data_IF_033755906232
#
_entry.id   IF_033755906232
#
_cell.length_a   1.000
_cell.length_b   1.000
_cell.length_c   1.000
_cell.angle_alpha   90.00
_cell.angle_beta   90.00
_cell.angle_gamma   90.00
#
_symmetry.space_group_name_H-M   'P 1'
#
loop_
_entity.id
_entity.type
_entity.pdbx_description
1 polymer ?
#
# COMPACT_ATOMS: atom_id res chain seq x y z
N UNK A 1 29.50 35.83 1.28
CA UNK A 1 28.87 36.85 0.13
C UNK A 1 27.34 36.37 0.04
N UNK A 2 26.19 37.08 0.23
CA UNK A 2 25.15 37.02 -0.20
C UNK A 2 24.90 36.88 -1.61
N UNK A 3 23.97 35.59 -2.08
CA UNK A 3 23.64 35.37 -3.52
C UNK A 3 22.30 36.13 -3.67
N UNK A 4 22.66 37.29 -4.15
CA UNK A 4 21.50 38.06 -4.74
C UNK A 4 20.95 38.29 -5.75
N UNK A 5 20.08 37.21 -5.99
CA UNK A 5 19.67 37.18 -7.64
C UNK A 5 18.87 38.55 -7.73
N UNK A 6 19.25 39.04 -8.90
CA UNK A 6 18.45 40.57 -9.66
C UNK A 6 17.29 40.20 -9.29
N UNK A 7 16.21 41.08 -8.77
CA UNK A 7 15.14 40.87 -8.72
C UNK A 7 14.48 40.84 -9.76
N UNK A 8 14.75 41.66 -10.81
CA UNK A 8 14.04 41.76 -11.69
C UNK A 8 14.26 40.29 -13.14
N UNK A 9 15.15 39.68 -12.62
CA UNK A 9 15.63 38.27 -13.01
C UNK A 9 14.67 36.99 -11.86
N UNK A 10 13.98 37.07 -11.37
CA UNK A 10 13.30 36.25 -10.77
C UNK A 10 11.80 35.96 -10.77
N UNK A 11 12.44 34.70 -11.27
CA UNK A 11 11.01 34.09 -11.70
C UNK A 11 10.11 34.14 -10.59
N UNK A 12 9.02 34.50 -10.69
CA UNK A 12 7.94 34.77 -10.08
C UNK A 12 6.65 33.52 -9.36
N UNK A 13 6.88 32.60 -10.27
CA UNK A 13 6.36 31.34 -9.61
C UNK A 13 7.80 30.80 -8.85
N UNK A 14 9.04 30.58 -8.73
CA UNK A 14 10.03 30.27 -8.18
C UNK A 14 10.33 31.01 -6.70
N UNK A 15 10.01 32.28 -6.91
CA UNK A 15 9.93 33.44 -5.82
C UNK A 15 8.46 32.77 -4.53
N UNK A 16 7.25 32.44 -5.25
CA UNK A 16 6.73 32.04 -4.25
C UNK A 16 6.87 30.55 -3.47
N UNK A 17 7.40 30.08 -4.55
CA UNK A 17 7.44 28.74 -3.37
C UNK A 17 9.04 28.73 -3.02
N UNK A 18 9.91 29.54 -3.18
CA UNK A 18 10.71 29.92 -1.49
C UNK A 18 10.23 30.80 -0.65
N UNK A 19 9.51 31.43 -0.65
CA UNK A 19 8.40 31.94 0.09
C UNK A 19 7.82 31.27 1.17
N UNK A 20 7.30 29.84 0.61
CA UNK A 20 7.32 29.33 1.52
C UNK A 20 8.22 28.30 2.28
N UNK A 21 9.43 28.21 2.10
CA UNK A 21 10.48 27.65 2.89
C UNK A 21 10.98 28.18 4.33
N UNK A 22 10.86 27.23 5.22
CA UNK A 22 11.02 27.65 6.69
C UNK A 22 12.53 28.29 6.88
N UNK A 23 12.34 29.10 7.73
CA UNK A 23 13.25 29.70 8.18
C UNK A 23 14.33 28.74 8.54
N UNK A 24 15.85 29.18 8.14
CA UNK A 24 16.85 27.73 8.95
C UNK A 24 17.12 27.97 10.45
N UNK A 25 17.42 26.86 10.70
CA UNK A 25 17.44 26.27 12.03
C UNK A 25 19.11 26.72 12.86
N UNK A 26 19.64 26.62 11.68
CA UNK A 26 21.28 26.83 12.23
C UNK A 26 21.77 27.77 10.85
N UNK A 27 23.02 28.22 11.14
CA UNK A 27 24.06 29.08 10.37
C UNK A 27 24.53 28.45 8.80
N UNK A 28 24.09 27.19 8.86
CA UNK A 28 25.14 26.03 8.07
C UNK A 28 24.30 26.55 6.38
N UNK A 29 25.17 26.45 5.08
CA UNK A 29 24.69 26.82 4.00
C UNK A 29 24.06 25.84 3.64
N UNK A 30 24.12 24.63 4.17
CA UNK A 30 23.47 23.02 3.70
C UNK A 30 22.56 22.14 4.79
N UNK A 31 21.90 21.49 4.49
CA UNK A 31 20.93 20.53 5.83
C UNK A 31 20.99 21.77 6.99
N UNK A 32 20.78 22.98 6.77
CA UNK A 32 20.32 24.33 7.94
C UNK A 32 18.69 24.16 8.54
N UNK A 33 18.17 23.47 8.08
CA UNK A 33 17.00 22.75 8.70
C UNK A 33 16.55 22.21 9.49
N UNK A 34 15.46 22.18 11.05
CA UNK A 34 15.76 21.17 11.68
C UNK A 34 14.21 20.84 11.61
N UNK A 35 13.29 19.91 11.62
CA UNK A 35 11.68 20.04 11.72
C UNK A 35 11.76 20.05 13.11
N UNK A 36 10.65 20.83 13.45
CA UNK A 36 9.86 20.75 14.93
C UNK A 36 9.64 19.79 15.70
N UNK A 37 9.35 18.76 14.85
CA UNK A 37 8.94 17.18 15.21
C UNK A 37 9.13 16.20 14.41
N UNK A 38 9.67 14.86 14.78
CA UNK A 38 10.09 13.65 13.87
C UNK A 38 9.14 13.53 12.84
N UNK A 39 10.04 13.49 11.41
CA UNK A 39 8.46 12.71 10.32
C UNK A 39 8.85 11.23 10.37
N UNK A 40 7.65 10.26 10.89
CA UNK A 40 7.69 9.32 10.97
C UNK A 40 8.18 8.43 9.56
N UNK A 41 8.83 7.49 9.18
CA UNK A 41 9.56 7.19 7.90
C UNK A 41 8.88 5.65 7.72
N UNK A 42 7.74 4.99 7.79
CA UNK A 42 6.88 4.32 7.84
C UNK A 42 5.42 4.28 7.13
N UNK A 43 5.44 4.09 6.07
CA UNK A 43 3.86 4.29 5.16
C UNK A 43 2.89 3.49 5.80
N UNK A 44 3.03 3.11 6.84
CA UNK A 44 2.24 1.99 7.67
C UNK A 44 2.24 2.52 9.26
N UNK A 45 2.46 3.66 9.70
CA UNK A 45 2.15 4.16 10.79
C UNK A 45 0.93 4.49 10.88
N UNK A 46 0.91 4.03 12.25
CA UNK A 46 -0.81 4.23 13.10
C UNK A 46 -1.57 3.25 11.69
N UNK A 47 -1.54 2.09 11.58
CA UNK A 47 -2.60 1.23 10.70
C UNK A 47 -2.95 0.11 12.29
N UNK A 48 -4.20 -0.01 12.06
CA UNK A 48 -4.83 -1.13 12.96
C UNK A 48 -5.49 -2.42 12.27
N UNK A 49 -4.78 -3.39 12.75
CA UNK A 49 -5.02 -4.71 12.24
C UNK A 49 -5.74 -5.68 13.22
N UNK A 50 -6.39 -6.57 12.52
CA UNK A 50 -7.33 -7.57 13.42
C UNK A 50 -6.66 -9.02 12.71
N UNK A 51 -6.74 -9.68 13.32
CA UNK A 51 -6.63 -11.24 13.10
C UNK A 51 -7.78 -12.37 14.23
N UNK A 52 -8.65 -12.41 13.23
CA UNK A 52 -9.69 -14.03 13.41
C UNK A 52 -9.20 -15.43 13.60
N UNK A 53 -8.95 -15.71 13.84
CA UNK A 53 -9.05 -17.59 13.75
C UNK A 53 -9.51 -18.56 14.31
N UNK A 54 -10.39 -19.36 13.96
CA UNK A 54 -10.89 -20.67 14.60
C UNK A 54 -10.01 -21.75 13.87
N UNK A 55 -10.11 -22.86 14.63
CA UNK A 55 -9.92 -24.29 14.42
C UNK A 55 -10.56 -25.31 15.37
N UNK A 56 -11.30 -25.94 13.90
CA UNK A 56 -11.92 -26.94 14.96
C UNK A 56 -11.90 -28.56 13.77
N UNK A 57 -12.18 -29.36 15.25
CA UNK A 57 -11.86 -31.22 14.86
C UNK A 57 -13.41 -31.31 14.63
N UNK A 58 -13.72 -32.02 13.39
CA UNK A 58 -14.58 -32.57 13.54
C UNK A 58 -14.63 -34.07 13.68
N UNK A 59 -14.78 -34.51 14.91
CA UNK A 59 -14.35 -35.93 15.20
C UNK A 59 -12.50 -36.38 14.80
N UNK A 60 -12.35 -37.69 14.89
CA UNK A 60 -10.67 -37.85 14.47
C UNK A 60 -10.05 -37.59 12.90
N UNK A 61 -10.77 -37.44 12.11
CA UNK A 61 -10.64 -37.52 11.01
C UNK A 61 -10.70 -36.13 10.14
N UNK A 62 -11.48 -35.32 10.61
CA UNK A 62 -11.43 -33.68 10.11
C UNK A 62 -10.93 -32.81 10.92
N UNK A 63 -10.17 -31.91 10.50
CA UNK A 63 -9.57 -30.44 10.97
C UNK A 63 -10.01 -29.81 9.98
N UNK A 64 -10.55 -28.66 10.27
CA UNK A 64 -10.98 -27.36 9.69
C UNK A 64 -9.70 -26.12 10.69
N UNK A 65 -9.56 -24.87 9.35
CA UNK A 65 -9.04 -24.25 9.69
C UNK A 65 -9.34 -22.69 8.91
N UNK A 66 -10.19 -21.76 10.12
CA UNK A 66 -10.72 -20.80 8.88
C UNK A 66 -9.86 -19.46 9.65
N UNK A 67 -8.94 -18.48 9.05
CA UNK A 67 -8.34 -17.27 9.51
C UNK A 67 -9.21 -16.20 8.41
N UNK A 68 -9.23 -14.95 9.44
CA UNK A 68 -9.60 -13.77 8.28
C UNK A 68 -8.50 -12.67 9.21
N UNK A 69 -8.07 -12.24 8.50
CA UNK A 69 -6.58 -10.96 8.49
C UNK A 69 -7.43 -9.75 8.09
N UNK A 70 -7.57 -8.54 8.16
CA UNK A 70 -7.88 -7.58 8.31
C UNK A 70 -7.34 -6.38 8.70
N UNK A 71 -6.51 -5.29 7.69
CA UNK A 71 -5.60 -4.40 7.57
C UNK A 71 -6.23 -3.22 7.58
N UNK A 72 -5.99 -1.85 8.18
CA UNK A 72 -6.65 -0.50 7.63
C UNK A 72 -5.23 0.28 7.92
N UNK A 73 -5.13 0.73 7.19
CA UNK A 73 -3.92 1.94 6.79
C UNK A 73 -3.98 3.15 6.81
N UNK A 74 -3.80 3.82 7.83
CA UNK A 74 -4.19 5.47 7.94
C UNK A 74 -3.28 6.60 7.16
N UNK A 75 -3.60 7.28 6.69
CA UNK A 75 -2.52 8.16 5.96
C UNK A 75 -1.85 9.11 7.65
N UNK A 76 -0.27 9.07 7.37
CA UNK A 76 0.08 9.80 7.58
C UNK A 76 0.69 10.80 6.68
N UNK A 77 0.36 12.27 6.73
CA UNK A 77 0.65 13.43 6.15
C UNK A 77 1.76 14.37 6.83
N UNK A 78 2.48 13.55 7.85
CA UNK A 78 3.61 14.66 8.64
C UNK A 78 4.85 15.28 7.85
N UNK A 79 5.16 15.93 7.75
CA UNK A 79 5.86 16.57 6.83
C UNK A 79 7.25 17.25 7.38
N UNK A 80 8.59 17.47 7.38
CA UNK A 80 9.39 18.31 7.88
C UNK A 80 8.98 20.06 7.09
N UNK A 81 8.45 20.06 5.57
CA UNK A 81 8.17 20.87 5.29
C UNK A 81 6.78 21.40 5.43
N UNK A 82 6.05 22.93 5.42
CA UNK A 82 5.06 23.61 5.01
C UNK A 82 4.39 23.06 4.62
N UNK A 83 3.06 22.15 4.36
CA UNK A 83 1.72 21.60 3.27
C UNK A 83 1.74 22.05 2.16
N UNK A 84 1.93 23.44 2.00
CA UNK A 84 2.11 24.32 0.58
C UNK A 84 3.51 23.22 -0.39
N UNK A 85 4.22 23.17 0.37
CA UNK A 85 5.58 23.01 -0.41
C UNK A 85 6.32 21.00 0.09
N UNK A 86 5.33 20.79 0.70
CA UNK A 86 5.80 19.11 1.35
C UNK A 86 5.54 18.24 0.27
N UNK A 87 6.67 17.46 0.31
CA UNK A 87 6.88 16.49 -0.29
C UNK A 87 6.09 15.10 0.57
N UNK A 88 5.58 14.97 1.65
CA UNK A 88 4.96 13.96 2.06
C UNK A 88 3.85 13.16 1.49
N UNK A 89 4.03 12.04 1.62
CA UNK A 89 2.73 11.35 0.63
C UNK A 89 2.21 10.43 1.69
N UNK A 90 0.66 10.20 2.18
CA UNK A 90 -0.07 9.33 2.84
C UNK A 90 -0.28 7.96 1.72
N UNK A 91 -0.23 7.29 2.28
CA UNK A 91 -0.44 5.70 1.65
C UNK A 91 -2.04 5.00 2.54
N UNK A 92 -3.52 5.57 2.60
CA UNK A 92 -4.46 5.11 3.12
C UNK A 92 -4.61 3.83 2.11
N UNK A 93 -4.99 2.78 3.02
CA UNK A 93 -5.46 1.40 2.40
C UNK A 93 -5.94 0.58 3.51
N UNK A 94 -6.62 -0.51 2.90
CA UNK A 94 -7.31 -1.41 3.58
C UNK A 94 -6.58 -2.71 2.69
N UNK A 95 -6.14 -3.95 3.98
CA UNK A 95 -6.29 -5.27 3.28
C UNK A 95 -7.19 -6.00 3.56
N UNK A 96 -7.62 -7.30 2.56
CA UNK A 96 -8.36 -8.51 3.40
C UNK A 96 -7.71 -9.90 3.02
N UNK A 97 -7.64 -10.66 3.73
CA UNK A 97 -7.03 -12.02 3.76
C UNK A 97 -7.91 -12.77 4.39
N UNK A 98 -8.59 -14.35 3.77
CA UNK A 98 -9.20 -15.19 4.36
C UNK A 98 -8.71 -16.64 3.83
N UNK A 99 -8.60 -17.26 4.60
CA UNK A 99 -8.07 -18.82 4.34
C UNK A 99 -8.68 -19.79 5.02
N UNK A 100 -9.23 -20.58 4.30
CA UNK A 100 -9.93 -21.63 4.78
C UNK A 100 -8.73 -22.99 5.01
N UNK A 101 -8.70 -23.70 5.83
CA UNK A 101 -8.20 -24.93 5.40
C UNK A 101 -9.00 -26.03 5.68
N UNK A 102 -8.96 -26.91 4.97
CA UNK A 102 -9.26 -28.72 5.72
C UNK A 102 -8.26 -29.56 5.33
N UNK A 103 -8.09 -30.20 7.04
CA UNK A 103 -7.71 -32.04 5.97
C UNK A 103 -8.55 -33.27 6.43
N UNK A 104 -8.73 -33.80 5.69
CA UNK A 104 -9.39 -34.98 5.80
C UNK A 104 -8.40 -36.35 5.95
N UNK A 105 -8.39 -37.09 6.97
CA UNK A 105 -7.44 -38.47 6.96
C UNK A 105 -8.73 -39.57 6.67
N UNK A 106 -8.50 -40.22 5.04
CA UNK A 106 -9.34 -40.77 4.66
C UNK A 106 -8.34 -42.62 5.16
N UNK A 107 -7.59 -42.62 6.20
CA UNK A 107 -7.02 -44.05 6.90
C UNK A 107 -5.91 -42.92 7.43
N UNK A 108 -5.79 -44.13 8.50
CA UNK A 108 -4.14 -43.73 8.84
C UNK A 108 -2.99 -43.80 8.36
N UNK A 109 -2.99 -44.44 7.15
CA UNK A 109 -2.18 -44.17 6.70
C UNK A 109 -2.02 -42.78 4.90
N UNK A 110 -3.39 -41.98 5.00
CA UNK A 110 -3.70 -41.50 3.57
C UNK A 110 -4.70 -40.16 4.34
N UNK A 111 -3.70 -38.98 3.84
CA UNK A 111 -4.11 -37.38 4.37
C UNK A 111 -4.52 -36.57 3.11
N UNK A 112 -5.76 -36.19 3.00
CA UNK A 112 -5.64 -34.66 2.39
C UNK A 112 -5.73 -33.72 2.52
N UNK A 113 -5.44 -32.69 2.12
CA UNK A 113 -5.04 -31.16 2.53
C UNK A 113 -5.30 -30.13 1.48
N UNK A 114 -6.76 -29.51 1.81
CA UNK A 114 -7.48 -28.58 0.99
C UNK A 114 -7.03 -27.19 1.24
N UNK A 115 -6.62 -26.29 0.57
CA UNK A 115 -6.32 -24.58 1.36
C UNK A 115 -6.92 -23.72 -0.06
N UNK A 116 -7.63 -22.70 0.31
CA UNK A 116 -8.47 -21.61 -0.47
C UNK A 116 -7.64 -20.03 0.57
N UNK A 117 -7.24 -19.52 -0.50
CA UNK A 117 -7.38 -18.14 0.14
C UNK A 117 -7.80 -16.95 -0.76
N UNK A 118 -8.20 -15.92 -0.15
CA UNK A 118 -8.69 -14.91 -0.97
C UNK A 118 -7.69 -13.79 -0.27
N UNK A 119 -7.94 -12.52 -1.22
CA UNK A 119 -7.03 -11.15 -1.04
C UNK A 119 -7.60 -10.43 -1.70
N UNK A 120 -8.07 -9.07 -0.84
CA UNK A 120 -8.40 -8.21 -1.21
C UNK A 120 -7.46 -6.84 -0.66
N UNK A 121 -6.39 -6.29 -1.49
CA UNK A 121 -5.96 -5.40 -1.46
C UNK A 121 -6.27 -3.79 -2.13
N UNK A 122 -6.76 -2.72 -1.80
CA UNK A 122 -6.53 -1.37 -1.94
C UNK A 122 -5.46 -0.54 -1.10
N UNK A 123 -4.84 -0.36 -1.86
CA UNK A 123 -4.21 1.10 -1.61
C UNK A 123 -4.25 2.17 -2.57
N UNK A 124 -4.06 3.29 -1.99
CA UNK A 124 -4.16 4.66 -2.45
C UNK A 124 -2.81 5.40 -1.83
N UNK A 125 -2.47 6.23 -2.86
CA UNK A 125 -1.43 7.27 -2.47
C UNK A 125 -1.98 9.02 -2.47
N UNK A 126 -2.02 9.70 -2.04
CA UNK A 126 -2.25 10.61 -1.70
C UNK A 126 -1.21 11.72 -1.23
N UNK A 127 -1.11 13.20 -1.92
CA UNK A 127 -0.06 14.18 -1.39
C UNK A 127 -0.52 15.32 0.08
N UNK A 128 0.07 15.70 0.49
CA UNK A 128 -0.07 16.57 1.23
C UNK A 128 -0.55 17.80 1.28
N UNK A 129 0.30 18.27 -0.34
CA UNK A 129 0.25 20.10 -0.88
C UNK A 129 -0.85 19.85 -2.00
N UNK A 130 -1.77 18.81 -2.32
CA UNK A 130 -3.02 19.01 -3.00
C UNK A 130 -3.43 20.45 -3.75
N UNK A 131 -3.86 20.67 -5.02
CA UNK A 131 -3.88 22.22 -5.33
C UNK A 131 -4.86 22.76 -5.40
N UNK A 132 -6.30 21.66 -4.87
CA UNK A 132 -7.41 22.30 -4.17
C UNK A 132 -7.32 23.11 -2.82
N UNK A 133 -5.99 23.31 -1.88
CA UNK A 133 -5.69 22.70 -0.63
C UNK A 133 -4.93 24.13 -0.19
N UNK A 134 -3.66 24.16 -1.37
CA UNK A 134 -2.78 24.98 -1.46
C UNK A 134 -2.93 26.24 -2.20
N UNK A 135 -3.35 26.08 -3.17
CA UNK A 135 -3.44 27.11 -4.40
C UNK A 135 -2.08 27.79 -5.09
N UNK A 136 -1.10 27.10 -5.01
CA UNK A 136 0.15 27.92 -5.45
C UNK A 136 0.42 27.72 -6.92
N UNK A 137 1.23 28.80 -7.11
CA UNK A 137 1.57 29.21 -8.72
C UNK A 137 2.12 27.98 -9.51
N UNK A 138 1.75 27.87 -10.37
CA UNK A 138 2.35 26.52 -11.19
C UNK A 138 2.64 27.34 -12.69
N UNK A 139 3.76 26.53 -13.14
CA UNK A 139 3.60 26.82 -14.71
C UNK A 139 2.62 26.89 -15.62
N UNK A 140 2.38 27.18 -16.51
CA UNK A 140 1.62 27.36 -17.62
C UNK A 140 2.33 26.70 -18.42
N UNK A 141 1.41 25.37 -19.28
CA UNK A 141 1.43 24.63 -19.88
C UNK A 141 1.71 23.28 -19.41
N UNK A 142 2.48 23.07 -17.91
CA UNK A 142 2.55 22.37 -17.50
C UNK A 142 0.68 21.23 -17.18
N UNK A 143 0.86 19.68 -16.92
CA UNK A 143 -0.26 18.85 -17.06
C UNK A 143 -0.65 18.75 -15.87
N UNK A 144 -1.91 18.78 -15.99
CA UNK A 144 -2.56 18.25 -14.25
C UNK A 144 -2.12 19.64 -12.83
N UNK A 145 -2.25 20.54 -13.43
CA UNK A 145 -1.51 21.31 -12.47
C UNK A 145 -2.76 22.06 -11.52
N UNK A 146 -4.22 21.68 -11.64
CA UNK A 146 -5.38 22.20 -11.38
C UNK A 146 -5.81 20.98 -9.99
N UNK A 147 -5.18 20.03 -10.21
CA UNK A 147 -5.31 18.98 -9.00
C UNK A 147 -4.25 19.12 -8.14
N UNK A 148 -2.98 18.92 -8.40
CA UNK A 148 -1.96 18.54 -7.61
C UNK A 148 -0.66 19.45 -8.19
N UNK A 149 0.52 20.16 -7.18
CA UNK A 149 1.61 20.37 -7.74
C UNK A 149 2.29 19.83 -8.35
N UNK A 150 3.28 20.56 -9.53
CA UNK A 150 4.24 20.13 -9.61
C UNK A 150 5.58 19.22 -8.75
N UNK A 151 6.68 18.85 -8.91
CA UNK A 151 7.92 18.48 -7.80
C UNK A 151 8.75 19.42 -8.97
N UNK A 152 9.38 20.14 -7.77
CA UNK A 152 10.64 20.76 -8.17
C UNK A 152 12.01 20.04 -7.15
N UNK A 153 12.86 19.94 -7.77
CA UNK A 153 13.93 19.22 -7.69
C UNK A 153 15.30 19.85 -7.00
N UNK A 154 15.93 19.77 -5.87
CA UNK A 154 17.02 20.97 -5.64
C UNK A 154 18.15 19.83 -5.13
N UNK A 155 19.14 18.89 -6.30
CA UNK A 155 19.78 18.24 -5.79
C UNK A 155 18.83 17.26 -4.76
N UNK A 156 18.98 16.77 -3.49
CA UNK A 156 18.37 15.99 -2.48
C UNK A 156 17.07 16.55 -1.88
N UNK A 157 17.06 18.22 -1.96
CA UNK A 157 15.70 18.51 -1.72
C UNK A 157 14.45 18.39 -2.91
N UNK A 158 13.58 17.79 -2.22
CA UNK A 158 12.30 17.59 -3.54
C UNK A 158 11.19 18.85 -2.56
N UNK A 159 10.47 19.30 -3.47
CA UNK A 159 9.40 20.33 -3.15
C UNK A 159 8.09 20.02 -4.34
N UNK A 160 7.15 19.56 -3.24
CA UNK A 160 6.18 19.42 -3.71
C UNK A 160 5.58 17.70 -4.02
N UNK A 161 4.52 17.57 -4.19
CA UNK A 161 4.34 16.11 -4.19
C UNK A 161 3.41 15.91 -5.27
N UNK A 162 3.32 14.83 -6.61
CA UNK A 162 2.40 14.66 -7.67
C UNK A 162 0.99 13.66 -7.50
N UNK A 163 1.19 13.00 -6.26
CA UNK A 163 0.35 11.66 -6.26
C UNK A 163 -1.49 12.36 -6.04
N UNK A 164 -1.51 13.82 -5.52
CA UNK A 164 -2.62 14.15 -6.01
C UNK A 164 -3.81 13.96 -4.72
N UNK A 165 -5.15 14.26 -4.54
CA UNK A 165 -5.84 14.22 -3.64
C UNK A 165 -6.18 12.22 -3.52
N UNK A 166 -7.33 12.26 -2.43
CA UNK A 166 -7.53 10.78 -2.11
C UNK A 166 -8.23 10.32 -3.62
N UNK A 167 -8.10 8.87 -3.99
CA UNK A 167 -8.84 8.79 -5.31
C UNK A 167 -8.00 8.78 -6.62
N UNK A 168 -6.85 9.58 -6.12
CA UNK A 168 -6.10 9.70 -7.61
C UNK A 168 -5.65 8.80 -7.95
N UNK A 169 -4.65 7.86 -7.20
CA UNK A 169 -3.57 7.20 -7.30
C UNK A 169 -3.63 6.04 -6.91
N UNK A 170 -5.40 5.03 -7.11
CA UNK A 170 -5.79 3.94 -6.78
C UNK A 170 -5.19 2.60 -7.57
N UNK A 171 -4.66 1.39 -6.81
CA UNK A 171 -4.26 0.43 -7.10
C UNK A 171 -5.11 -0.33 -6.12
N UNK A 172 -5.82 -1.22 -6.57
CA UNK A 172 -6.63 -2.67 -6.49
C UNK A 172 -6.33 -3.88 -6.63
N UNK A 173 -5.95 -4.64 -5.87
CA UNK A 173 -5.24 -5.91 -6.17
C UNK A 173 -6.50 -6.89 -5.48
N UNK A 174 -7.23 -7.71 -6.54
CA UNK A 174 -8.23 -8.85 -6.09
C UNK A 174 -7.36 -10.70 -6.41
N UNK A 175 -7.20 -11.22 -5.56
CA UNK A 175 -6.40 -12.78 -5.97
C UNK A 175 -7.15 -13.90 -5.30
N UNK A 176 -7.68 -15.01 -5.86
CA UNK A 176 -7.59 -16.27 -5.57
C UNK A 176 -6.99 -17.34 -5.84
N UNK A 177 -6.71 -17.76 -4.98
CA UNK A 177 -5.91 -19.08 -4.79
C UNK A 177 -6.35 -19.94 -4.15
N UNK A 178 -6.17 -21.55 -4.41
CA UNK A 178 -6.49 -22.63 -4.11
C UNK A 178 -4.97 -23.85 -4.12
N UNK A 179 -5.73 -24.62 -3.43
CA UNK A 179 -4.61 -26.23 -3.67
C UNK A 179 -4.70 -27.51 -2.70
N UNK A 180 -4.53 -28.33 -3.35
CA UNK A 180 -4.90 -29.17 -2.71
C UNK A 180 -3.75 -30.84 -2.70
N UNK A 181 -3.31 -31.30 -1.59
CA UNK A 181 -1.84 -32.06 -1.43
C UNK A 181 -2.52 -33.04 -0.45
N UNK A 182 -2.52 -34.38 -1.65
CA UNK A 182 -2.64 -35.78 -1.17
C UNK A 182 -0.94 -35.95 -0.51
N UNK A 183 -1.66 -36.66 0.75
CA UNK A 183 0.01 -37.70 1.72
C UNK A 183 -0.57 -38.74 1.69
N UNK A 184 0.08 -40.11 0.79
CA UNK A 184 0.15 -41.69 1.40
C UNK A 184 1.46 -41.36 1.98
N UNK A 185 1.52 -42.77 3.41
CA UNK A 185 3.27 -41.94 4.24
C UNK A 185 4.26 -42.99 3.14
N UNK A 186 3.72 -43.28 2.15
CA UNK A 186 4.96 -44.33 1.08
C UNK A 186 4.80 -43.17 -0.18
N UNK A 187 4.48 -42.42 0.04
CA UNK A 187 4.84 -41.05 -1.15
C UNK A 187 3.88 -39.90 -1.49
N UNK A 188 4.76 -38.80 -2.00
CA UNK A 188 3.71 -37.45 -1.60
C UNK A 188 3.64 -36.84 -3.25
N UNK A 189 2.03 -36.47 -3.72
CA UNK A 189 1.59 -35.76 -4.42
C UNK A 189 1.14 -34.39 -4.20
N UNK A 190 1.50 -32.93 -5.14
CA UNK A 190 0.87 -31.95 -4.93
C UNK A 190 0.53 -31.24 -6.01
N UNK A 191 -0.30 -30.83 -6.16
CA UNK A 191 -1.22 -30.16 -7.09
C UNK A 191 -1.07 -28.62 -6.77
N UNK A 192 -1.07 -27.79 -7.39
CA UNK A 192 -0.80 -26.23 -7.10
C UNK A 192 -1.63 -25.38 -8.70
N UNK A 193 -3.09 -25.12 -8.31
CA UNK A 193 -3.18 -24.62 -9.45
C UNK A 193 -3.47 -23.30 -9.23
N UNK A 194 -3.22 -22.26 -10.05
CA UNK A 194 -3.98 -20.56 -10.12
C UNK A 194 -4.94 -20.42 -10.91
N UNK A 195 -6.40 -20.51 -10.89
CA UNK A 195 -7.21 -20.17 -11.63
C UNK A 195 -7.10 -18.85 -12.00
N UNK A 196 -6.99 -18.80 -13.11
CA UNK A 196 -7.54 -17.40 -13.65
C UNK A 196 -9.26 -16.63 -13.94
N UNK A 197 -9.64 -17.97 -14.03
CA UNK A 197 -11.50 -17.36 -13.82
C UNK A 197 -12.19 -18.40 -13.32
N UNK A 198 -13.50 -17.96 -12.80
CA UNK A 198 -14.45 -18.42 -12.28
C UNK A 198 -15.13 -20.08 -13.36
N UNK A 199 -14.35 -20.61 -14.32
CA UNK A 199 -15.17 -21.84 -14.96
C UNK A 199 -13.84 -22.46 -14.61
N UNK A 200 -12.75 -22.36 -14.36
CA UNK A 200 -11.81 -22.97 -13.94
C UNK A 200 -12.15 -23.87 -12.53
N UNK A 201 -12.86 -23.08 -11.65
CA UNK A 201 -13.73 -24.09 -10.59
C UNK A 201 -14.69 -25.16 -10.47
N UNK A 202 -15.51 -24.87 -11.68
CA UNK A 202 -16.40 -25.95 -11.90
C UNK A 202 -15.59 -27.24 -12.22
N UNK A 203 -14.38 -26.69 -13.36
CA UNK A 203 -13.39 -28.66 -13.52
C UNK A 203 -13.00 -28.81 -12.59
N UNK A 204 -12.71 -28.21 -11.55
CA UNK A 204 -12.03 -28.77 -10.21
C UNK A 204 -12.91 -29.47 -9.43
N UNK A 205 -14.10 -28.76 -8.78
CA UNK A 205 -15.01 -29.37 -8.12
C UNK A 205 -15.07 -31.36 -8.43
N UNK A 206 -15.72 -30.97 -9.91
CA UNK A 206 -15.63 -32.38 -10.36
C UNK A 206 -14.55 -33.10 -10.24
N UNK A 207 -13.06 -32.75 -10.39
CA UNK A 207 -12.08 -33.59 -10.17
C UNK A 207 -12.24 -34.45 -8.47
N UNK A 208 -12.53 -33.32 -7.40
CA UNK A 208 -12.46 -33.42 -5.87
C UNK A 208 -13.47 -34.70 -5.68
N UNK A 209 -14.54 -34.66 -6.40
CA UNK A 209 -15.78 -35.85 -6.57
C UNK A 209 -15.49 -37.23 -6.92
N UNK A 210 -14.53 -37.13 -8.05
CA UNK A 210 -14.60 -38.46 -8.67
C UNK A 210 -14.03 -39.28 -7.95
N UNK A 211 -12.83 -39.16 -7.02
CA UNK A 211 -12.29 -40.06 -6.50
C UNK A 211 -12.29 -40.36 -4.56
N UNK A 212 -14.24 -39.96 -4.82
CA UNK A 212 -14.60 -41.19 -3.77
C UNK A 212 -14.88 -42.74 -3.89
#
# INVERSE_FOLDING_TARGET
MLNVICPNLEDPIAKAWLDQLPAPTNSGTSNNYLAPHAVPNSLYTGSDAYLFRIDDNWGDLDRFSFSFYRRYNNSNLSSALPTQISSAQGQPGHSGVYRFNWGHAFSGKTLNHFTLGYLDLYEDILSADTQSTVKMPVVPGVANTTTYLPTFNFGDLQLGEPSGPPGHNISTRKKLAWGARGRRFESSHSDSFLPRSYKDLTAFLKFLFFFG
#
